data_IF_008355736350
#
_entry.id   IF_008355736350
#
_cell.length_a   1.000
_cell.length_b   1.000
_cell.length_c   1.000
_cell.angle_alpha   90.00
_cell.angle_beta   90.00
_cell.angle_gamma   90.00
#
_symmetry.space_group_name_H-M   'P 1'
#
loop_
_entity.id
_entity.type
_entity.pdbx_description
1 polymer ?
#
# COMPACT_ATOMS: atom_id res chain seq x y z
N UNK A 1 53.52 -27.69 2.70
CA UNK A 1 52.43 -26.56 3.14
C UNK A 1 51.78 -25.86 2.10
N UNK A 2 50.50 -26.35 1.76
CA UNK A 2 50.30 -25.33 0.19
C UNK A 2 49.25 -24.05 0.79
N UNK A 3 50.61 -23.60 -0.05
CA UNK A 3 50.33 -21.87 -0.07
C UNK A 3 48.91 -21.81 -0.62
N UNK A 4 47.68 -21.49 0.32
CA UNK A 4 46.21 -20.94 0.11
C UNK A 4 46.57 -19.44 -1.36
N UNK A 5 46.09 -20.48 -2.88
CA UNK A 5 46.12 -19.50 -3.60
C UNK A 5 45.37 -17.98 -3.68
N UNK A 6 46.21 -16.93 -3.47
CA UNK A 6 45.90 -15.62 -3.13
C UNK A 6 43.98 -15.60 -4.08
N UNK A 7 43.76 -16.14 -5.48
CA UNK A 7 42.68 -15.79 -6.04
C UNK A 7 41.17 -16.25 -5.07
N UNK A 8 41.74 -17.13 -4.53
CA UNK A 8 40.49 -17.78 -3.48
C UNK A 8 40.23 -16.60 -2.54
N UNK A 9 41.03 -16.25 -1.50
CA UNK A 9 41.03 -15.18 -0.71
C UNK A 9 39.97 -13.99 -0.62
N UNK A 10 39.94 -13.93 -2.34
CA UNK A 10 39.39 -12.62 -3.19
C UNK A 10 38.38 -13.43 -3.18
N UNK A 11 38.18 -14.64 -3.86
CA UNK A 11 36.63 -15.17 -3.80
C UNK A 11 35.48 -15.16 -2.88
N UNK A 12 36.29 -15.57 -1.76
CA UNK A 12 35.88 -15.71 -0.23
C UNK A 12 35.22 -14.44 0.17
N UNK A 13 36.12 -13.04 -0.40
CA UNK A 13 35.72 -12.00 0.24
C UNK A 13 35.02 -11.33 -0.47
N UNK A 14 34.31 -11.29 -1.90
CA UNK A 14 33.38 -11.23 -2.85
C UNK A 14 32.43 -11.81 -2.43
N UNK A 15 32.54 -13.20 -2.20
CA UNK A 15 31.25 -13.70 -1.75
C UNK A 15 30.57 -13.58 -0.67
N UNK A 16 32.10 -13.37 1.14
CA UNK A 16 30.76 -12.28 1.58
C UNK A 16 30.44 -11.00 1.31
N UNK A 17 30.50 -10.25 0.38
CA UNK A 17 29.96 -8.85 0.62
C UNK A 17 29.03 -9.41 -0.29
N UNK A 18 28.71 -10.32 -1.08
CA UNK A 18 27.28 -10.41 -1.73
C UNK A 18 26.53 -11.26 -0.97
N UNK A 19 26.54 -11.75 0.10
CA UNK A 19 26.02 -12.78 0.97
C UNK A 19 25.40 -11.73 2.21
N UNK A 20 26.38 -10.56 2.41
CA UNK A 20 26.10 -9.20 3.18
C UNK A 20 24.98 -8.56 2.63
N UNK A 21 24.86 -8.55 1.36
CA UNK A 21 23.76 -7.41 0.73
C UNK A 21 22.58 -8.34 1.03
N UNK A 22 22.13 -9.69 1.09
CA UNK A 22 21.23 -10.58 1.11
C UNK A 22 20.29 -10.21 2.70
N UNK A 23 20.94 -9.69 3.36
CA UNK A 23 20.18 -9.16 4.65
C UNK A 23 19.26 -7.81 4.99
N UNK A 24 19.81 -7.18 3.62
CA UNK A 24 19.25 -5.42 3.49
C UNK A 24 17.44 -5.95 3.03
N UNK A 25 16.63 -5.99 4.37
CA UNK A 25 14.94 -5.79 4.40
C UNK A 25 14.83 -4.22 3.77
N UNK A 26 14.13 -4.11 2.87
CA UNK A 26 13.65 -2.62 2.04
C UNK A 26 13.11 -1.93 3.99
N UNK A 27 12.94 -1.11 4.57
CA UNK A 27 11.83 -0.52 5.09
C UNK A 27 10.76 -0.30 4.98
N UNK A 28 10.29 -0.99 5.80
CA UNK A 28 8.83 -1.32 5.60
C UNK A 28 7.88 -0.42 6.28
N UNK A 29 7.26 0.49 5.22
CA UNK A 29 6.55 1.89 5.54
C UNK A 29 5.22 1.68 6.08
N UNK A 30 5.49 1.64 6.99
CA UNK A 30 4.39 1.49 8.33
C UNK A 30 3.29 2.62 6.97
N UNK A 31 2.37 1.77 6.61
CA UNK A 31 0.84 2.44 5.68
C UNK A 31 0.52 2.92 6.95
N UNK A 32 0.32 3.94 6.73
CA UNK A 32 -0.67 4.96 7.83
C UNK A 32 -1.96 5.35 7.16
N UNK A 33 -2.90 4.48 7.83
CA UNK A 33 -4.32 4.30 7.93
C UNK A 33 -4.78 5.50 8.22
N UNK A 34 -5.23 6.31 7.30
CA UNK A 34 -5.76 7.74 6.26
C UNK A 34 -7.21 8.06 6.91
N UNK A 35 -7.79 8.02 8.06
CA UNK A 35 -9.53 8.65 8.03
C UNK A 35 -9.91 8.98 7.63
N UNK A 36 -10.68 9.35 6.32
CA UNK A 36 -11.41 10.11 5.48
C UNK A 36 -12.89 9.48 5.22
N UNK A 37 -13.89 10.93 5.30
CA UNK A 37 -15.46 10.80 5.03
C UNK A 37 -15.58 11.19 3.54
N UNK A 38 -16.49 10.40 3.04
CA UNK A 38 -17.00 10.51 2.09
C UNK A 38 -17.93 11.15 1.90
N UNK A 39 -18.36 12.40 1.77
CA UNK A 39 -19.79 13.00 2.23
C UNK A 39 -20.72 13.50 0.76
N UNK A 40 -21.50 11.96 0.76
CA UNK A 40 -22.18 12.33 -0.46
C UNK A 40 -22.97 14.18 -0.77
N UNK A 41 -23.63 14.48 -1.38
CA UNK A 41 -23.87 15.46 -1.80
C UNK A 41 -25.21 15.15 -1.84
N UNK A 42 -26.27 14.33 -2.14
CA UNK A 42 -27.47 13.82 -2.11
C UNK A 42 -27.65 12.35 -1.48
N UNK A 43 -28.59 11.70 -0.96
CA UNK A 43 -28.97 10.54 -0.84
C UNK A 43 -28.37 9.21 -1.64
N UNK A 44 -28.08 7.95 -1.22
CA UNK A 44 -27.82 7.24 -2.26
C UNK A 44 -27.82 6.91 -3.56
N UNK A 45 -27.35 7.11 -4.65
CA UNK A 45 -27.94 7.03 -5.97
C UNK A 45 -26.77 6.00 -6.90
N UNK A 46 -27.51 5.05 -8.18
CA UNK A 46 -26.37 5.01 -9.02
C UNK A 46 -25.23 4.89 -9.30
N UNK A 47 -24.96 6.49 -9.17
CA UNK A 47 -23.70 7.47 -9.60
C UNK A 47 -22.65 7.17 -8.59
N UNK A 48 -23.01 6.41 -7.50
CA UNK A 48 -22.01 6.76 -6.53
C UNK A 48 -21.47 4.92 -6.41
N UNK A 49 -22.17 4.50 -6.99
CA UNK A 49 -22.02 2.51 -6.38
C UNK A 49 -20.74 2.26 -6.84
N UNK A 50 -19.82 3.03 -7.15
CA UNK A 50 -18.40 2.97 -7.97
C UNK A 50 -17.30 3.17 -6.45
N UNK A 51 -18.07 4.26 -5.19
CA UNK A 51 -17.69 4.07 -4.02
C UNK A 51 -17.86 3.20 -3.11
N UNK A 52 -19.25 2.47 -3.25
CA UNK A 52 -19.18 1.24 -2.37
C UNK A 52 -18.51 -0.02 -3.10
N UNK A 53 -18.49 0.06 -4.14
CA UNK A 53 -17.44 -1.22 -4.71
C UNK A 53 -16.28 -0.67 -4.51
N UNK A 54 -16.07 -0.07 -4.54
CA UNK A 54 -14.45 0.36 -3.86
C UNK A 54 -14.10 0.00 -2.24
N UNK A 55 -15.45 0.42 -1.73
CA UNK A 55 -15.13 -0.05 -0.38
C UNK A 55 -15.35 -1.42 -0.26
N UNK A 56 -16.34 -2.45 -0.59
CA UNK A 56 -16.45 -3.31 -0.51
C UNK A 56 -15.06 -4.56 -1.60
N UNK A 57 -14.45 -3.79 -2.62
CA UNK A 57 -13.46 -4.65 -2.97
C UNK A 57 -12.47 -4.33 -1.96
N UNK A 58 -12.18 -3.42 -0.59
CA UNK A 58 -11.49 -3.43 -0.39
C UNK A 58 -10.29 -2.37 -1.03
N UNK A 59 -10.34 -1.83 -2.07
CA UNK A 59 -9.35 -0.50 -2.48
C UNK A 59 -9.22 0.42 -1.65
N UNK A 60 -9.75 1.00 -0.88
CA UNK A 60 -9.70 2.18 -0.16
C UNK A 60 -8.31 1.49 0.90
N UNK A 61 -8.66 0.68 1.44
CA UNK A 61 -7.53 -0.20 2.10
C UNK A 61 -6.45 -0.65 1.50
N UNK A 62 -6.00 -0.79 0.54
CA UNK A 62 -5.42 -1.21 -0.32
C UNK A 62 -3.98 0.00 -0.62
N UNK A 63 -4.78 1.52 -0.73
CA UNK A 63 -4.36 2.72 -0.42
C UNK A 63 -4.08 3.36 0.79
N UNK A 64 -4.32 2.57 1.70
CA UNK A 64 -4.00 2.98 3.30
C UNK A 64 -5.06 3.74 3.37
N UNK A 65 -6.43 3.47 3.02
CA UNK A 65 -7.35 5.12 3.44
C UNK A 65 -8.16 3.79 4.24
N UNK A 66 -9.05 4.61 5.03
CA UNK A 66 -10.44 4.21 6.13
C UNK A 66 -11.09 5.04 5.99
N UNK A 67 -12.67 4.68 5.02
CA UNK A 67 -13.02 5.22 4.55
C UNK A 67 -14.66 5.26 5.23
N UNK A 68 -15.45 6.34 5.33
CA UNK A 68 -16.63 6.44 5.52
C UNK A 68 -17.23 6.94 4.63
N UNK A 69 -18.61 6.06 4.44
CA UNK A 69 -19.10 7.09 3.06
C UNK A 69 -20.46 7.47 4.05
N UNK A 70 -21.06 8.48 4.07
CA UNK A 70 -21.75 9.14 4.56
C UNK A 70 -22.86 9.84 3.20
N UNK A 71 -24.50 9.50 3.65
CA UNK A 71 -25.54 9.85 2.58
C UNK A 71 -25.54 11.59 2.32
N UNK A 72 -26.16 12.25 1.62
CA UNK A 72 -26.05 13.60 1.80
C UNK A 72 -27.88 13.87 2.20
N UNK A 73 -27.49 15.12 2.96
CA UNK A 73 -29.19 15.38 3.19
C UNK A 73 -30.18 14.46 2.21
N UNK A 74 -31.53 14.18 2.85
CA UNK A 74 -32.49 13.66 2.09
C UNK A 74 -33.57 14.87 1.21
N UNK A 75 -33.56 16.05 1.35
CA UNK A 75 -34.17 17.04 1.13
C UNK A 75 -32.96 17.56 -0.25
N UNK A 76 -32.24 17.01 -0.53
CA UNK A 76 -30.97 17.73 -1.81
C UNK A 76 -31.11 16.08 -2.62
N UNK A 77 -32.44 16.63 -3.38
CA UNK A 77 -32.45 15.84 -5.61
C UNK A 77 -31.29 15.91 -6.18
N UNK A 78 -30.71 15.34 -7.01
CA UNK A 78 -29.49 15.15 -8.11
C UNK A 78 -30.15 16.58 -9.10
N UNK A 79 -28.98 17.35 -9.58
CA UNK A 79 -29.62 17.79 -10.21
C UNK A 79 -29.70 17.35 -11.86
N UNK A 80 -30.85 18.06 -12.45
CA UNK A 80 -31.85 17.16 -13.30
C UNK A 80 -31.16 17.41 -15.35
#
# INVERSE_FOLDING_TARGET
MRSVSRPLIFALFLALVLLSNLMISPPSEAQTVQKVILQLPWTHQFEFAGFYAAQENGFFAQEGLDVEIRPGKQNRTPPE
#
